data_IF_290861394545
#
_entry.id   IF_290861394545
#
_cell.length_a   1.000
_cell.length_b   1.000
_cell.length_c   1.000
_cell.angle_alpha   90.00
_cell.angle_beta   90.00
_cell.angle_gamma   90.00
#
_symmetry.space_group_name_H-M   'P 1'
#
loop_
_entity.id
_entity.type
_entity.pdbx_description
1 polymer ?
#
# COMPACT_ATOMS: atom_id res chain seq x y z
N UNK A 1 -56.07 -41.43 -55.39
CA UNK A 1 -56.46 -42.04 -54.08
C UNK A 1 -57.02 -41.14 -52.40
N UNK A 2 -58.03 -41.02 -52.93
CA UNK A 2 -58.70 -41.34 -51.64
C UNK A 2 -58.73 -40.94 -49.95
N UNK A 3 -59.48 -40.16 -49.84
CA UNK A 3 -60.15 -39.53 -49.15
C UNK A 3 -59.70 -40.07 -47.63
N UNK A 4 -60.00 -39.01 -46.53
CA UNK A 4 -60.63 -38.87 -45.20
C UNK A 4 -59.25 -38.37 -44.02
N UNK A 5 -59.60 -37.80 -43.39
CA UNK A 5 -61.17 -37.18 -42.23
C UNK A 5 -60.24 -36.13 -41.21
N UNK A 6 -61.30 -35.29 -40.91
CA UNK A 6 -61.40 -34.16 -39.63
C UNK A 6 -60.58 -34.49 -37.77
N UNK A 7 -60.02 -33.60 -37.57
CA UNK A 7 -60.39 -33.84 -35.66
C UNK A 7 -60.41 -32.12 -35.64
N UNK A 8 -61.45 -31.28 -34.83
CA UNK A 8 -60.92 -30.30 -34.65
C UNK A 8 -60.38 -30.85 -33.10
N UNK A 9 -59.59 -30.13 -32.35
CA UNK A 9 -59.41 -29.96 -31.23
C UNK A 9 -59.14 -28.40 -30.65
N UNK A 10 -59.73 -27.75 -29.98
CA UNK A 10 -59.66 -26.49 -29.10
C UNK A 10 -58.55 -26.45 -28.34
N UNK A 11 -57.86 -25.89 -28.72
CA UNK A 11 -56.73 -25.70 -27.60
C UNK A 11 -57.09 -23.84 -26.76
N UNK A 12 -57.28 -24.52 -25.89
CA UNK A 12 -57.32 -23.37 -24.67
C UNK A 12 -56.37 -22.66 -24.55
N UNK A 13 -56.14 -21.42 -25.05
CA UNK A 13 -54.90 -20.17 -24.84
C UNK A 13 -54.93 -20.24 -23.65
N UNK A 14 -54.68 -20.36 -22.58
CA UNK A 14 -54.70 -19.69 -21.18
C UNK A 14 -53.83 -18.90 -21.02
N UNK A 15 -53.67 -17.49 -21.57
CA UNK A 15 -53.06 -16.36 -21.36
C UNK A 15 -52.11 -16.21 -19.94
N UNK A 16 -51.38 -16.94 -19.66
CA UNK A 16 -50.62 -16.83 -18.49
C UNK A 16 -49.97 -15.38 -18.54
N UNK A 17 -50.32 -14.45 -18.28
CA UNK A 17 -49.45 -12.87 -17.79
C UNK A 17 -49.01 -13.19 -16.78
N UNK A 18 -47.40 -13.32 -17.22
CA UNK A 18 -46.60 -13.26 -16.38
C UNK A 18 -46.24 -11.89 -16.47
N UNK A 19 -46.61 -11.24 -15.18
CA UNK A 19 -46.33 -10.16 -14.34
C UNK A 19 -44.99 -9.98 -13.81
N UNK A 20 -44.11 -9.91 -15.04
CA UNK A 20 -42.71 -9.39 -14.42
C UNK A 20 -43.08 -8.18 -13.50
N UNK A 21 -42.89 -8.90 -12.06
CA UNK A 21 -42.51 -7.60 -11.02
C UNK A 21 -40.96 -7.61 -11.56
N UNK A 22 -40.06 -5.98 -12.03
CA UNK A 22 -38.67 -6.21 -11.64
C UNK A 22 -38.23 -6.12 -10.45
N UNK A 23 -37.64 -7.19 -9.94
CA UNK A 23 -37.13 -7.56 -8.35
C UNK A 23 -36.26 -6.50 -7.96
N UNK A 24 -36.39 -5.39 -7.43
CA UNK A 24 -35.93 -4.44 -7.34
C UNK A 24 -34.67 -4.65 -5.99
N UNK A 25 -33.13 -5.44 -6.59
CA UNK A 25 -32.08 -5.56 -5.47
C UNK A 25 -32.02 -4.28 -5.23
N UNK A 26 -32.50 -4.15 -3.96
CA UNK A 26 -31.45 -3.10 -2.85
C UNK A 26 -30.21 -3.52 -2.53
N UNK A 27 -29.44 -3.24 -3.59
CA UNK A 27 -27.90 -3.03 -2.80
C UNK A 27 -27.98 -1.99 -1.58
N UNK A 28 -27.53 -3.19 -0.81
CA UNK A 28 -27.15 -2.46 0.97
C UNK A 28 -26.34 -0.95 0.56
N UNK A 29 -26.82 0.08 0.45
CA UNK A 29 -25.71 1.17 0.42
C UNK A 29 -24.97 1.18 1.90
N UNK A 30 -23.47 1.77 1.84
CA UNK A 30 -22.57 1.84 3.09
C UNK A 30 -23.13 2.92 3.84
N UNK A 31 -22.99 3.13 5.06
CA UNK A 31 -22.76 4.55 5.57
C UNK A 31 -21.95 4.60 6.65
N UNK A 32 -21.64 5.61 7.09
CA UNK A 32 -20.47 5.59 8.12
C UNK A 32 -20.97 4.92 9.86
N UNK A 33 -22.52 4.52 9.93
CA UNK A 33 -22.53 3.93 10.83
C UNK A 33 -23.08 2.30 10.50
N UNK A 34 -22.45 2.03 9.56
CA UNK A 34 -22.29 0.53 9.53
C UNK A 34 -21.46 -0.25 10.54
N UNK A 35 -21.95 -1.77 10.79
CA UNK A 35 -20.91 -2.23 11.69
C UNK A 35 -19.75 -2.43 11.66
N UNK A 36 -18.71 -2.95 12.27
CA UNK A 36 -17.67 -3.22 11.92
C UNK A 36 -16.20 -2.68 11.55
N UNK A 37 -15.14 -3.29 11.10
CA UNK A 37 -14.11 -2.97 11.10
C UNK A 37 -14.04 -2.24 9.92
N UNK A 38 -13.44 -0.76 9.19
CA UNK A 38 -13.04 -0.69 7.98
C UNK A 38 -12.47 -1.32 6.94
N UNK A 39 -11.25 -2.16 7.14
CA UNK A 39 -10.79 -3.78 6.59
C UNK A 39 -12.25 -4.07 6.31
N UNK A 40 -13.24 -4.65 6.58
CA UNK A 40 -14.29 -5.36 6.43
C UNK A 40 -14.90 -5.18 5.07
N UNK A 41 -14.84 -3.64 5.08
CA UNK A 41 -15.67 -2.63 3.67
C UNK A 41 -14.60 -2.99 2.55
N UNK A 42 -13.27 -2.52 2.81
CA UNK A 42 -12.34 -2.12 1.64
C UNK A 42 -11.94 -3.74 1.21
N UNK A 43 -11.47 -4.40 2.02
CA UNK A 43 -11.10 -5.43 1.43
C UNK A 43 -12.38 -6.63 0.72
N UNK A 44 -13.12 -5.99 0.72
CA UNK A 44 -14.80 -6.51 -0.28
C UNK A 44 -14.16 -6.34 -2.01
N UNK A 45 -13.24 -5.41 -2.17
CA UNK A 45 -13.37 -4.70 -3.63
C UNK A 45 -12.06 -5.26 -4.86
N UNK A 46 -12.50 -6.05 -5.67
CA UNK A 46 -11.08 -6.51 -6.57
C UNK A 46 -10.97 -5.67 -7.67
N UNK A 47 -11.32 -4.18 -7.55
CA UNK A 47 -11.72 -3.18 -8.33
C UNK A 47 -11.64 -1.97 -7.46
N UNK A 48 -11.40 -0.91 -8.46
CA UNK A 48 -11.54 0.95 -8.34
C UNK A 48 -12.64 1.47 -8.32
N UNK A 49 -13.06 2.02 -7.62
CA UNK A 49 -14.11 3.08 -8.43
C UNK A 49 -14.15 3.65 -9.36
N UNK A 50 -15.11 3.71 -10.02
CA UNK A 50 -15.11 4.37 -11.47
C UNK A 50 -14.71 6.24 -11.25
N UNK A 51 -14.20 6.69 -9.93
CA UNK A 51 -14.30 7.93 -9.85
C UNK A 51 -12.84 8.41 -10.09
N UNK A 52 -12.60 10.17 -10.36
CA UNK A 52 -11.17 10.25 -10.53
C UNK A 52 -10.55 9.89 -9.45
N UNK A 53 -9.08 9.77 -9.83
CA UNK A 53 -8.45 9.74 -8.69
C UNK A 53 -7.87 10.53 -7.37
N UNK A 54 -8.07 9.86 -6.49
CA UNK A 54 -8.11 11.32 -4.98
C UNK A 54 -7.70 10.40 -3.72
N UNK A 55 -6.42 10.57 -3.38
CA UNK A 55 -6.87 10.22 -1.80
C UNK A 55 -6.98 11.18 -0.96
N UNK A 56 -7.50 10.22 0.00
CA UNK A 56 -8.73 11.47 1.38
C UNK A 56 -8.29 10.73 2.35
N UNK A 57 -8.11 11.63 3.36
CA UNK A 57 -8.08 11.21 5.04
C UNK A 57 -6.43 11.30 5.00
N UNK A 58 -5.69 10.44 6.06
CA UNK A 58 -4.38 10.36 6.72
C UNK A 58 -4.06 8.94 6.14
N UNK A 59 -2.90 8.54 5.94
CA UNK A 59 -2.14 7.66 5.20
C UNK A 59 -2.52 5.93 5.86
N UNK A 60 -3.13 6.72 7.39
CA UNK A 60 -3.59 5.35 7.70
C UNK A 60 -5.43 4.93 8.54
N UNK A 61 -6.01 6.45 8.31
CA UNK A 61 -7.53 6.02 8.36
C UNK A 61 -8.63 6.98 7.02
N UNK A 62 -7.82 6.51 5.86
CA UNK A 62 -8.39 7.34 5.09
C UNK A 62 -8.71 6.07 3.95
N UNK A 63 -8.69 6.51 2.91
CA UNK A 63 -8.80 5.61 1.20
C UNK A 63 -8.50 5.76 -0.02
N UNK A 64 -8.51 5.61 -0.97
CA UNK A 64 -8.78 5.60 -2.22
C UNK A 64 -9.35 6.07 -3.82
N UNK A 65 -10.09 7.07 -3.53
CA UNK A 65 -10.77 6.84 -5.30
C UNK A 65 -10.15 6.62 -6.31
N UNK A 66 -10.50 6.19 -7.03
CA UNK A 66 -9.90 6.29 -8.53
C UNK A 66 -8.40 5.53 -8.71
N UNK A 67 -8.29 4.47 -7.81
CA UNK A 67 -7.19 3.51 -7.63
C UNK A 67 -6.81 3.03 -9.03
N UNK A 68 -5.13 3.64 -9.36
CA UNK A 68 -4.44 2.89 -10.86
C UNK A 68 -3.80 1.93 -10.45
N UNK A 69 -3.51 0.76 -11.38
CA UNK A 69 -3.13 -0.36 -11.24
C UNK A 69 -1.23 0.29 -11.68
N UNK A 70 -0.09 -0.22 -10.31
CA UNK A 70 1.11 -0.35 -11.31
C UNK A 70 0.95 -1.57 -12.16
N UNK A 71 1.50 -1.29 -13.43
CA UNK A 71 1.65 -2.82 -14.08
C UNK A 71 2.50 -3.81 -13.90
N UNK A 72 1.80 -5.12 -13.67
CA UNK A 72 2.54 -5.83 -12.60
C UNK A 72 4.43 -6.03 -13.40
N UNK A 73 4.87 -5.72 -14.18
CA UNK A 73 6.33 -5.51 -14.74
C UNK A 73 6.48 -4.38 -15.71
N UNK A 74 7.63 -4.27 -15.57
CA UNK A 74 7.89 -2.99 -16.60
C UNK A 74 9.70 -3.13 -16.64
N UNK A 75 9.55 -1.98 -17.58
CA UNK A 75 11.73 -2.37 -17.46
C UNK A 75 12.36 -2.36 -16.51
N UNK A 76 12.24 -1.68 -14.83
CA UNK A 76 12.92 -1.88 -14.71
C UNK A 76 12.00 -2.29 -13.12
N UNK A 77 10.94 -2.95 -13.24
CA UNK A 77 10.43 -3.78 -11.64
C UNK A 77 10.05 -4.41 -12.42
N UNK A 78 9.15 -4.83 -11.19
CA UNK A 78 8.27 -6.14 -11.11
C UNK A 78 7.69 -6.46 -9.52
N UNK A 79 6.41 -5.90 -9.62
CA UNK A 79 5.17 -6.34 -8.98
C UNK A 79 5.41 -7.72 -7.99
N UNK A 80 5.07 -7.62 -6.94
CA UNK A 80 5.36 -9.30 -6.02
C UNK A 80 4.09 -9.16 -5.21
N UNK A 81 4.01 -10.24 -5.01
CA UNK A 81 2.73 -11.07 -3.90
C UNK A 81 1.37 -10.53 -4.32
N UNK A 82 1.52 -11.05 -5.57
CA UNK A 82 0.27 -10.17 -7.25
C UNK A 82 -1.19 -11.22 -6.46
N UNK A 83 -1.36 -12.36 -5.61
CA UNK A 83 -2.59 -12.51 -5.15
C UNK A 83 -3.01 -11.81 -3.96
N UNK A 84 -2.47 -10.68 -3.59
CA UNK A 84 -3.21 -9.78 -2.18
C UNK A 84 -3.83 -8.83 -3.48
N UNK A 85 -3.75 -8.38 -4.29
CA UNK A 85 -4.36 -7.74 -5.06
C UNK A 85 -3.98 -6.09 -4.36
N UNK A 86 -2.74 -5.71 -4.08
CA UNK A 86 -2.25 -4.64 -3.70
C UNK A 86 -0.75 -3.79 -4.08
N UNK A 87 -1.20 -3.77 -5.55
CA UNK A 87 -0.63 -3.05 -6.37
C UNK A 87 -1.22 -1.38 -7.15
N UNK A 88 -2.39 -1.25 -6.04
CA UNK A 88 -3.07 0.02 -6.84
C UNK A 88 -2.77 1.59 -5.97
N UNK A 89 -2.18 2.44 -6.68
CA UNK A 89 -1.77 3.87 -6.19
C UNK A 89 -2.22 4.72 -6.82
N UNK A 90 -1.94 6.05 -6.25
CA UNK A 90 -2.31 7.46 -6.91
C UNK A 90 -1.05 7.52 -7.96
N UNK A 91 -1.80 8.65 -8.99
CA UNK A 91 -0.44 8.85 -9.82
C UNK A 91 0.57 8.77 -9.82
N UNK A 92 0.91 9.70 -9.12
CA UNK A 92 1.84 10.31 -8.64
C UNK A 92 2.96 9.45 -7.81
N UNK A 93 2.35 8.50 -7.11
CA UNK A 93 3.08 7.22 -6.69
C UNK A 93 3.49 6.63 -7.54
N UNK A 94 2.87 6.20 -8.82
CA UNK A 94 3.31 5.41 -10.00
C UNK A 94 4.18 5.83 -10.64
N UNK A 95 3.97 7.20 -11.03
CA UNK A 95 5.52 7.61 -11.42
C UNK A 95 6.48 7.87 -10.56
N UNK A 96 6.65 8.02 -9.31
CA UNK A 96 7.54 7.97 -8.33
C UNK A 96 8.30 6.66 -8.55
N UNK A 97 7.33 5.64 -8.50
CA UNK A 97 8.35 4.31 -8.65
C UNK A 97 8.61 4.30 -9.93
N UNK A 98 8.37 4.49 -10.99
CA UNK A 98 9.17 4.23 -12.45
C UNK A 98 10.21 5.06 -12.00
N UNK A 99 10.65 6.38 -11.88
CA UNK A 99 11.74 7.07 -11.58
C UNK A 99 12.08 6.55 -10.44
N UNK A 100 12.13 5.91 -9.56
CA UNK A 100 13.28 5.19 -8.44
C UNK A 100 13.68 3.87 -9.19
N UNK A 101 12.90 2.90 -9.68
CA UNK A 101 12.75 2.29 -10.29
C UNK A 101 14.17 1.88 -11.83
N UNK A 102 14.13 3.32 -12.62
CA UNK A 102 15.32 3.65 -13.67
C UNK A 102 16.38 4.24 -12.79
N UNK A 103 16.88 4.71 -11.63
CA UNK A 103 17.79 4.83 -10.82
C UNK A 103 18.56 3.72 -9.95
N UNK A 104 17.65 2.97 -9.96
CA UNK A 104 17.75 1.41 -9.28
C UNK A 104 18.72 0.53 -10.60
N UNK A 105 18.08 1.01 -11.43
CA UNK A 105 18.99 -0.33 -12.45
C UNK A 105 20.03 0.51 -12.89
N UNK A 106 20.92 1.80 -12.68
CA UNK A 106 21.86 2.07 -12.47
C UNK A 106 22.70 1.77 -11.51
N UNK A 107 22.12 1.50 -10.38
CA UNK A 107 23.47 0.79 -9.56
C UNK A 107 23.94 -0.96 -10.01
N UNK A 108 25.32 -1.09 -9.28
CA UNK A 108 25.84 -1.94 -9.48
C UNK A 108 25.06 -3.22 -9.66
N UNK A 109 24.61 -4.49 -9.93
CA UNK A 109 24.60 -5.57 -9.52
C UNK A 109 22.43 -5.45 -9.05
N UNK A 110 21.99 -4.25 -9.67
CA UNK A 110 20.78 -4.27 -9.71
C UNK A 110 20.04 -3.65 -11.39
N UNK A 111 19.21 -4.61 -12.10
CA UNK A 111 18.62 -4.06 -12.88
C UNK A 111 17.07 -3.47 -12.69
N UNK A 112 16.66 -2.87 -11.33
CA UNK A 112 15.70 -2.58 -10.91
C UNK A 112 14.82 -2.51 -9.78
N UNK A 113 13.93 -2.85 -9.45
CA UNK A 113 12.99 -2.78 -8.01
C UNK A 113 12.13 -4.18 -8.00
N UNK A 114 12.41 -5.04 -7.00
CA UNK A 114 11.18 -5.44 -6.77
C UNK A 114 10.13 -4.61 -5.75
N UNK A 115 8.97 -4.45 -6.44
CA UNK A 115 8.09 -3.39 -5.45
C UNK A 115 6.71 -4.36 -4.93
N UNK A 116 6.68 -4.33 -3.27
CA UNK A 116 5.64 -5.05 -2.05
C UNK A 116 4.51 -4.08 -2.33
N UNK A 117 3.80 -4.25 -1.04
CA UNK A 117 2.59 -3.66 -0.86
C UNK A 117 2.61 -2.48 -1.22
N UNK A 118 1.43 -1.73 -2.26
CA UNK A 118 0.82 -0.42 -2.07
C UNK A 118 -0.70 0.04 -1.48
N UNK A 119 -1.22 -0.05 -2.45
CA UNK A 119 -2.32 0.16 -1.75
C UNK A 119 -3.61 -0.80 -2.03
N UNK A 120 -4.98 -1.41 -1.53
CA UNK A 120 -6.02 -2.07 -2.06
C UNK A 120 -6.73 -1.11 -3.40
N UNK A 121 -7.36 -1.77 -4.32
CA UNK A 121 -8.47 -1.11 -5.08
C UNK A 121 -8.96 0.31 -4.77
N UNK A 122 -9.44 0.33 -3.59
CA UNK A 122 -10.40 1.71 -3.42
C UNK A 122 -9.46 1.94 -2.19
N UNK A 123 -8.11 1.94 -1.93
CA UNK A 123 -7.15 2.00 -0.73
C UNK A 123 -8.22 1.21 0.61
N UNK A 124 -8.01 1.91 1.61
CA UNK A 124 -8.68 1.73 3.08
C UNK A 124 -8.07 0.89 4.06
N UNK A 125 -8.30 -0.03 5.24
CA UNK A 125 -7.95 -0.21 6.20
C UNK A 125 -7.32 -1.78 4.89
N UNK A 126 -6.49 -2.19 5.43
CA UNK A 126 -5.64 -3.60 4.42
C UNK A 126 -6.48 -4.81 5.93
N UNK A 127 -6.84 -5.54 5.25
CA UNK A 127 -7.73 -6.77 5.87
C UNK A 127 -6.15 -7.15 6.88
N UNK A 128 -4.74 -7.38 5.89
CA UNK A 128 -3.59 -7.92 7.08
C UNK A 128 -2.46 -7.23 6.96
N UNK A 129 -1.48 -6.86 7.85
CA UNK A 129 0.11 -6.23 7.48
C UNK A 129 -0.12 -5.13 8.01
N UNK A 130 -0.02 -3.77 6.85
CA UNK A 130 0.23 -2.56 7.08
C UNK A 130 -0.74 -1.75 8.23
N UNK A 131 -0.41 -0.98 8.31
CA UNK A 131 -1.64 -0.36 9.16
C UNK A 131 -1.57 1.09 8.38
N UNK A 132 -1.01 1.57 7.46
CA UNK A 132 -1.08 2.69 6.67
C UNK A 132 -1.16 2.21 5.04
N UNK A 133 -0.67 3.00 4.23
CA UNK A 133 -1.33 2.10 2.54
C UNK A 133 -2.41 2.27 2.46
N UNK A 134 -3.30 2.98 2.88
CA UNK A 134 -4.63 3.44 2.72
C UNK A 134 -4.92 4.71 1.98
N UNK A 135 -4.41 5.33 1.14
CA UNK A 135 -4.54 6.50 0.08
C UNK A 135 -3.61 6.81 -0.64
N UNK A 136 -2.67 5.25 -1.22
CA UNK A 136 -2.33 5.16 -2.69
C UNK A 136 -1.15 5.82 -2.10
N UNK A 137 -0.52 6.17 -1.44
CA UNK A 137 0.63 7.25 -1.23
C UNK A 137 1.83 6.33 -0.22
N UNK A 138 2.07 5.44 0.07
CA UNK A 138 2.46 4.51 0.67
C UNK A 138 3.10 3.30 -0.81
N UNK A 139 4.44 2.80 -0.23
CA UNK A 139 4.51 1.70 -0.93
C UNK A 139 6.28 0.91 -0.01
N UNK A 140 6.22 -0.13 -0.24
CA UNK A 140 7.31 -0.98 0.39
C UNK A 140 7.75 -1.48 -1.02
N UNK A 141 9.32 -1.40 -0.62
CA UNK A 141 10.07 -1.66 -1.68
C UNK A 141 11.17 -2.95 -1.13
N UNK A 142 11.36 -3.93 -1.35
CA UNK A 142 12.64 -4.78 -1.34
C UNK A 142 13.83 -4.30 -1.13
N UNK A 143 14.53 -4.95 0.16
CA UNK A 143 15.69 -4.58 0.19
C UNK A 143 16.49 -5.57 -0.60
N UNK A 144 16.03 -6.47 -1.28
CA UNK A 144 16.67 -7.27 -2.05
C UNK A 144 16.91 -6.83 -3.44
N UNK A 145 17.79 -6.41 -4.39
CA UNK A 145 18.51 -6.32 -5.61
C UNK A 145 17.77 -7.22 -6.78
N UNK A 146 16.85 -6.11 -6.88
CA UNK A 146 16.01 -7.07 -8.36
C UNK A 146 17.11 -7.42 -9.69
N UNK A 147 17.88 -8.64 -9.33
CA UNK A 147 18.77 -8.88 -10.84
C UNK A 147 18.44 -9.68 -11.88
N UNK A 148 16.89 -9.81 -11.52
CA UNK A 148 16.45 -10.80 -12.67
C UNK A 148 15.16 -9.84 -12.36
N UNK A 149 15.05 -9.39 -13.96
CA UNK A 149 12.95 -9.10 -13.95
C UNK A 149 12.45 -9.82 -14.68
N UNK A 150 12.61 -11.36 -15.01
CA UNK A 150 11.69 -11.88 -15.80
C UNK A 150 11.15 -13.22 -14.47
N UNK A 151 11.02 -12.72 -13.42
CA UNK A 151 10.51 -13.58 -12.92
C UNK A 151 8.68 -14.17 -13.29
N UNK A 152 8.52 -15.37 -12.86
CA UNK A 152 7.42 -15.68 -13.09
C UNK A 152 6.26 -15.45 -12.19
N UNK A 153 5.06 -15.03 -12.32
CA UNK A 153 4.23 -15.11 -11.34
C UNK A 153 4.44 -15.71 -9.76
N UNK A 154 4.00 -17.09 -9.87
CA UNK A 154 4.61 -18.38 -8.79
C UNK A 154 6.06 -17.90 -8.20
N UNK A 155 7.12 -17.69 -9.19
CA UNK A 155 8.03 -17.02 -8.40
C UNK A 155 7.93 -16.03 -7.61
N UNK A 156 7.32 -14.98 -7.79
CA UNK A 156 7.03 -13.37 -7.09
C UNK A 156 6.19 -14.26 -6.00
N UNK A 157 5.23 -15.34 -6.14
CA UNK A 157 4.66 -15.13 -4.66
C UNK A 157 5.70 -15.98 -3.79
N UNK A 158 6.76 -17.01 -3.94
CA UNK A 158 7.41 -17.78 -3.77
C UNK A 158 8.67 -17.09 -2.98
N UNK A 159 9.57 -16.55 -3.95
CA UNK A 159 10.72 -15.64 -3.26
C UNK A 159 10.77 -14.61 -1.86
N UNK A 160 11.20 -14.45 -1.11
CA UNK A 160 11.20 -13.57 -0.18
C UNK A 160 12.46 -12.62 -0.04
N UNK A 161 12.44 -11.43 0.33
CA UNK A 161 13.73 -10.66 0.73
C UNK A 161 14.13 -11.28 1.22
N UNK A 162 15.67 -10.14 1.36
CA UNK A 162 16.63 -10.36 2.50
C UNK A 162 16.55 -9.50 3.63
N UNK A 163 17.01 -10.40 4.64
CA UNK A 163 17.06 -9.11 6.00
C UNK A 163 18.32 -8.87 6.13
N UNK A 164 18.39 -7.34 6.16
CA UNK A 164 19.58 -6.45 6.06
C UNK A 164 20.13 -5.99 7.11
N UNK A 165 19.71 -6.56 8.52
CA UNK A 165 20.24 -6.45 9.96
C UNK A 165 20.73 -7.37 10.79
N UNK A 166 21.40 -7.13 12.02
CA UNK A 166 22.22 -8.19 13.34
C UNK A 166 21.25 -7.60 14.32
N UNK A 167 21.42 -7.96 15.38
CA UNK A 167 21.27 -7.82 16.62
C UNK A 167 20.18 -6.91 17.05
N UNK A 168 19.39 -7.54 16.66
CA UNK A 168 17.79 -7.26 16.73
C UNK A 168 17.20 -5.70 16.53
N UNK A 169 18.70 -5.44 15.18
CA UNK A 169 18.36 -4.11 14.29
C UNK A 169 19.27 -3.18 14.75
N UNK A 170 19.88 -3.18 15.54
CA UNK A 170 21.31 -2.20 15.91
C UNK A 170 21.97 -2.38 15.19
N UNK A 171 22.25 -2.78 14.37
CA UNK A 171 23.04 -2.42 13.31
C UNK A 171 23.02 -3.17 11.92
N UNK A 172 23.48 -3.03 10.84
CA UNK A 172 23.61 -3.75 9.61
C UNK A 172 24.26 -5.00 9.55
N UNK A 173 23.97 -6.00 8.60
CA UNK A 173 24.45 -7.53 8.54
C UNK A 173 25.88 -7.10 7.52
N UNK A 174 26.22 -8.39 6.67
CA UNK A 174 26.76 -8.07 5.76
C UNK A 174 26.28 -8.46 4.37
N UNK A 175 25.03 -8.66 4.43
CA UNK A 175 24.34 -8.11 2.97
C UNK A 175 23.95 -6.67 2.73
N UNK A 176 24.17 -5.41 3.76
CA UNK A 176 23.87 -4.01 3.24
C UNK A 176 25.26 -4.00 2.44
N UNK A 177 24.65 -3.16 1.38
CA UNK A 177 26.26 -2.76 0.56
C UNK A 177 25.84 -0.88 0.34
N UNK A 178 26.98 -0.43 -0.24
CA UNK A 178 26.79 0.98 -0.47
C UNK A 178 25.52 1.10 -1.83
N UNK A 179 25.23 0.24 -2.71
CA UNK A 179 23.88 0.31 -3.54
C UNK A 179 22.36 0.71 -2.69
N UNK A 180 23.05 -0.25 -1.48
CA UNK A 180 21.19 0.18 -0.59
C UNK A 180 21.22 1.37 -0.32
N UNK A 181 22.63 2.21 0.14
CA UNK A 181 22.76 3.66 0.78
C UNK A 181 22.22 4.40 -0.60
N UNK A 182 22.80 4.21 -1.37
CA UNK A 182 22.43 5.00 -2.50
C UNK A 182 21.17 4.84 -3.52
N UNK A 183 20.15 3.82 -3.39
CA UNK A 183 19.31 3.81 -3.75
C UNK A 183 18.18 3.90 -2.59
N UNK A 184 18.57 4.33 -1.28
CA UNK A 184 18.10 5.06 -0.27
C UNK A 184 18.00 6.79 -0.40
N UNK A 185 19.54 6.92 -0.81
CA UNK A 185 19.26 8.24 -0.86
C UNK A 185 18.69 9.14 -2.15
N UNK A 186 18.60 8.18 -3.59
CA UNK A 186 17.78 8.49 -4.18
C UNK A 186 16.15 8.32 -4.00
N UNK A 187 15.90 7.60 -3.41
CA UNK A 187 14.61 7.45 -2.86
C UNK A 187 14.11 8.89 -1.74
N UNK A 188 14.75 8.71 -1.22
CA UNK A 188 14.63 10.14 -0.58
C UNK A 188 15.27 11.79 -0.80
N UNK A 189 15.60 11.58 -1.80
CA UNK A 189 16.36 13.09 -2.25
C UNK A 189 14.48 13.65 -3.18
N UNK A 190 14.33 12.95 -3.65
CA UNK A 190 12.81 12.92 -4.43
C UNK A 190 11.87 14.01 -3.47
N UNK A 191 11.91 14.77 -4.28
CA UNK A 191 10.55 16.28 -3.77
C UNK A 191 9.26 15.35 -3.17
N UNK A 192 8.86 14.58 -3.51
CA UNK A 192 7.36 13.71 -3.50
C UNK A 192 7.35 13.82 -1.83
N UNK A 193 8.32 12.96 -1.69
CA UNK A 193 8.62 11.87 -0.77
C UNK A 193 8.04 12.64 0.67
N UNK A 194 7.71 12.28 1.48
CA UNK A 194 7.93 12.49 3.00
C UNK A 194 8.60 11.67 3.96
N UNK A 195 8.56 10.84 4.07
CA UNK A 195 9.54 9.89 4.86
C UNK A 195 9.64 8.55 3.84
N UNK A 196 11.07 8.06 4.60
CA UNK A 196 11.35 6.45 4.80
C UNK A 196 11.08 5.68 5.58
N UNK A 197 10.49 4.91 5.93
CA UNK A 197 10.89 4.04 7.30
C UNK A 197 12.02 2.76 6.76
N UNK A 198 13.14 2.76 7.80
CA UNK A 198 13.81 1.74 7.62
C UNK A 198 14.19 1.26 9.20
N UNK A 199 14.58 0.00 9.27
CA UNK A 199 15.26 -0.64 10.79
C UNK A 199 16.43 0.48 11.20
N UNK A 200 16.69 0.85 12.21
CA UNK A 200 17.68 1.83 13.26
C UNK A 200 18.76 1.99 12.78
N UNK A 201 19.46 0.56 12.83
CA UNK A 201 20.99 0.45 11.95
C UNK A 201 20.94 0.82 10.93
N UNK A 202 20.27 0.54 9.73
CA UNK A 202 20.99 1.03 8.48
C UNK A 202 20.45 2.81 8.68
N UNK A 203 19.68 3.25 9.60
CA UNK A 203 19.62 4.55 9.71
C UNK A 203 20.84 5.01 10.33
N UNK A 204 21.61 4.67 11.15
CA UNK A 204 23.06 5.10 12.40
C UNK A 204 24.16 4.43 10.64
N UNK A 205 23.83 3.64 9.98
CA UNK A 205 25.17 3.22 9.19
C UNK A 205 25.15 4.20 7.96
N UNK A 206 23.56 5.00 7.22
CA UNK A 206 23.53 5.64 6.40
C UNK A 206 24.37 7.25 7.41
N UNK A 207 24.23 7.33 8.47
CA UNK A 207 24.60 8.55 8.95
C UNK A 207 26.12 8.69 9.29
N UNK A 208 26.68 7.79 9.40
CA UNK A 208 28.13 7.62 9.27
C UNK A 208 28.86 7.72 8.07
N UNK A 209 28.46 7.21 7.31
CA UNK A 209 28.63 7.31 6.23
C UNK A 209 28.68 8.13 5.03
N UNK A 210 27.49 9.15 5.51
CA UNK A 210 27.27 10.29 4.00
C UNK A 210 27.91 11.09 4.96
N UNK A 211 28.72 12.00 4.32
CA UNK A 211 30.17 13.51 4.42
C UNK A 211 29.49 14.32 3.30
N UNK A 212 28.85 14.26 2.26
CA UNK A 212 28.10 15.57 1.68
C UNK A 212 27.37 15.96 1.99
N UNK A 213 26.46 16.64 1.42
CA UNK A 213 25.09 16.59 1.96
C UNK A 213 23.95 15.86 2.46
N UNK A 214 23.46 16.15 3.47
CA UNK A 214 22.90 15.46 4.85
C UNK A 214 21.41 15.28 4.90
N UNK A 215 20.70 16.13 3.96
CA UNK A 215 19.19 17.31 3.93
C UNK A 215 18.55 15.58 3.75
N UNK A 216 18.70 14.72 2.82
CA UNK A 216 17.57 13.77 2.50
C UNK A 216 17.96 12.41 3.97
N UNK A 217 18.64 12.63 4.84
CA UNK A 217 18.35 11.85 5.69
C UNK A 217 17.38 12.36 6.88
N UNK A 218 17.35 13.59 6.72
CA UNK A 218 15.49 14.31 7.60
C UNK A 218 14.70 13.39 7.16
N UNK A 219 14.41 12.96 5.90
CA UNK A 219 13.36 11.63 5.69
C UNK A 219 13.42 10.32 6.02
N UNK A 220 14.65 9.88 6.26
CA UNK A 220 14.42 8.38 6.74
C UNK A 220 14.51 8.43 8.18
N UNK A 221 13.60 7.76 8.99
CA UNK A 221 13.14 7.58 10.01
C UNK A 221 12.81 5.95 10.60
N UNK A 222 13.72 5.88 11.56
CA UNK A 222 13.91 4.68 12.35
C UNK A 222 12.52 3.83 12.38
N UNK A 223 12.06 2.66 12.06
CA UNK A 223 10.91 2.05 12.74
C UNK A 223 11.48 0.39 12.91
N UNK A 224 10.43 0.07 13.40
CA UNK A 224 10.17 -1.31 14.01
C UNK A 224 10.37 -2.23 12.90
N UNK A 225 10.98 -3.70 12.61
CA UNK A 225 10.65 -4.18 11.58
C UNK A 225 11.62 -3.40 10.33
N UNK A 226 10.88 -3.37 9.27
CA UNK A 226 11.59 -2.57 8.04
C UNK A 226 13.40 -2.78 7.79
N UNK A 227 13.57 -3.94 7.52
CA UNK A 227 14.71 -4.65 7.53
C UNK A 227 14.59 -5.71 6.18
N UNK A 228 13.46 -5.78 5.59
CA UNK A 228 13.68 -6.72 4.73
C UNK A 228 13.14 -5.57 3.54
N UNK A 229 12.44 -4.69 3.87
CA UNK A 229 12.07 -3.33 2.67
C UNK A 229 12.32 -2.16 3.39
N UNK A 230 12.03 -1.29 2.57
CA UNK A 230 11.51 0.24 3.14
C UNK A 230 10.37 0.21 2.98
N UNK A 231 9.66 1.03 3.43
CA UNK A 231 8.71 1.63 3.17
C UNK A 231 8.81 3.03 2.95
N UNK A 232 8.48 3.43 1.93
CA UNK A 232 8.26 5.28 1.15
C UNK A 232 6.75 5.34 1.43
N UNK A 233 7.09 6.95 2.02
CA UNK A 233 5.61 7.17 1.91
C UNK A 233 5.83 8.71 0.94
N UNK A 234 4.76 9.48 0.54
CA UNK A 234 4.72 10.50 -0.49
C UNK A 234 4.09 11.38 0.46
N UNK A 235 3.98 12.73 0.20
CA UNK A 235 3.62 13.92 0.41
C UNK A 235 2.29 13.87 -0.47
N UNK A 236 1.13 14.49 0.70
CA UNK A 236 0.08 14.72 -0.60
C UNK A 236 -0.01 15.47 -1.55
N UNK A 237 -0.36 15.36 -2.62
CA UNK A 237 -0.19 16.16 -3.96
C UNK A 237 -1.07 17.18 -3.84
N UNK A 238 -0.84 18.42 -4.83
CA UNK A 238 -0.91 19.87 -4.09
C UNK A 238 -2.87 20.38 -4.34
N UNK A 239 -2.98 19.63 -5.30
CA UNK A 239 -4.64 19.81 -5.57
C UNK A 239 -5.53 18.69 -5.00
N UNK A 240 -4.65 17.74 -4.19
CA UNK A 240 -5.91 16.63 -3.60
C UNK A 240 -6.23 17.57 -2.32
N UNK A 241 -7.21 17.87 -2.09
CA UNK A 241 -7.56 19.03 -0.82
C UNK A 241 -8.35 18.19 -0.13
N UNK A 242 -8.37 16.93 0.22
CA UNK A 242 -9.34 15.69 0.93
C UNK A 242 -7.89 15.11 1.65
N UNK A 243 -6.30 15.40 0.87
CA UNK A 243 -5.41 14.27 1.58
C UNK A 243 -4.88 15.29 2.82
N UNK A 244 -4.91 14.47 4.07
CA UNK A 244 -3.86 15.00 4.90
C UNK A 244 -2.97 14.79 5.36
N UNK A 245 -1.54 15.61 5.01
CA UNK A 245 -0.74 15.37 5.56
C UNK A 245 0.01 15.21 7.13
N UNK A 246 0.74 14.19 6.81
CA UNK A 246 1.73 14.58 8.80
C UNK A 246 2.32 15.73 8.76
N UNK A 247 2.51 16.27 10.03
CA UNK A 247 3.39 16.93 10.45
C UNK A 247 4.74 16.99 9.87
N UNK A 248 5.68 17.80 9.24
CA UNK A 248 7.47 17.56 9.06
C UNK A 248 8.27 16.85 10.02
N UNK A 249 8.62 15.73 9.45
CA UNK A 249 9.75 15.06 10.51
C UNK A 249 10.51 16.77 11.39
N UNK A 250 11.26 15.93 12.33
CA UNK A 250 11.78 16.87 12.79
C UNK A 250 13.08 17.73 12.33
N UNK A 251 13.70 19.26 12.57
CA UNK A 251 14.34 19.31 11.85
C UNK A 251 16.02 18.67 12.17
N UNK A 252 16.95 18.85 11.60
CA UNK A 252 18.05 18.14 11.26
C UNK A 252 18.03 16.91 10.55
N UNK A 253 18.71 16.12 10.66
CA UNK A 253 19.37 14.62 9.98
C UNK A 253 18.61 13.39 10.56
N UNK A 254 18.04 13.95 12.35
CA UNK A 254 17.85 12.64 13.05
C UNK A 254 18.94 11.65 13.33
N UNK A 255 19.97 11.64 13.07
CA UNK A 255 20.95 10.92 13.24
C UNK A 255 21.42 10.47 15.05
N UNK A 256 21.71 11.38 15.90
CA UNK A 256 21.55 11.71 17.18
C UNK A 256 20.29 10.43 17.72
N UNK A 257 19.22 10.95 17.28
CA UNK A 257 17.84 10.10 17.63
C UNK A 257 18.10 8.44 17.23
N UNK A 258 18.79 8.09 15.81
CA UNK A 258 18.97 6.90 15.50
C UNK A 258 19.64 5.97 16.48
N UNK A 259 20.75 6.83 17.24
CA UNK A 259 21.72 6.23 18.19
C UNK A 259 21.28 5.59 19.07
N UNK A 260 20.43 6.93 19.50
CA UNK A 260 19.73 6.41 20.87
C UNK A 260 18.97 5.25 21.19
N UNK A 261 18.37 5.25 19.67
CA UNK A 261 16.89 3.78 19.67
C UNK A 261 18.48 2.41 19.23
N UNK A 262 19.39 2.66 18.91
CA UNK A 262 20.24 1.69 18.27
C UNK A 262 20.55 1.26 20.18
N UNK A 263 21.19 2.19 20.78
CA UNK A 263 21.82 1.76 22.11
C UNK A 263 20.89 1.41 23.04
N UNK A 264 19.37 1.88 23.12
CA UNK A 264 18.18 0.95 23.66
C UNK A 264 17.78 -0.27 23.06
N UNK A 265 18.11 -0.60 21.90
CA UNK A 265 18.16 -1.93 21.71
C UNK A 265 19.33 -2.67 22.42
N UNK A 266 20.80 -2.74 22.27
CA UNK A 266 22.22 -2.82 23.16
C UNK A 266 21.64 -2.81 24.52
N UNK A 267 21.01 -2.00 24.92
CA UNK A 267 20.49 -1.75 26.32
C UNK A 267 19.35 -1.66 26.56
N UNK A 268 18.65 -2.23 26.63
CA UNK A 268 16.92 -1.81 26.93
C UNK A 268 17.15 -1.45 28.33
N UNK A 269 16.09 -0.09 28.38
CA UNK A 269 16.27 0.43 29.76
C UNK A 269 15.17 -0.72 30.74
N UNK A 270 15.38 -0.33 31.65
CA UNK A 270 14.98 -1.12 32.91
C UNK A 270 13.03 -0.29 32.39
N UNK A 271 12.69 -1.88 32.75
CA UNK A 271 10.99 -1.52 32.65
C UNK A 271 10.51 -0.67 33.90
N UNK A 272 9.86 -0.02 33.85
CA UNK A 272 9.00 0.61 35.55
C UNK A 272 7.87 -0.43 35.69
N UNK A 273 8.24 -1.40 36.89
CA UNK A 273 7.09 -1.95 37.37
C UNK A 273 6.21 -2.21 37.30
N UNK A 274 5.79 -0.91 37.41
CA UNK A 274 4.16 0.16 37.67
C UNK A 274 3.94 0.57 36.42
N UNK A 275 4.16 0.76 35.54
CA UNK A 275 4.24 1.30 34.32
C UNK A 275 2.35 0.33 33.59
N UNK A 276 1.56 1.62 33.55
CA UNK A 276 -0.09 1.05 33.17
C UNK A 276 0.56 0.00 31.70
N UNK A 277 -0.59 -0.80 31.93
CA UNK A 277 -0.51 -1.66 30.49
C UNK A 277 -1.18 -0.30 29.74
N UNK A 278 -0.67 -1.01 27.83
CA UNK A 278 -1.11 -0.08 27.02
C UNK A 278 -2.40 -0.09 26.83
N UNK A 279 -3.00 0.81 26.77
CA UNK A 279 -4.74 0.71 26.14
C UNK A 279 -4.35 0.23 24.88
N UNK A 280 -5.18 -1.10 24.34
CA UNK A 280 -5.57 -1.28 23.05
C UNK A 280 -6.15 -0.03 22.12
N UNK A 281 -5.08 -0.12 21.00
CA UNK A 281 -5.77 1.12 19.94
C UNK A 281 -7.07 0.16 19.96
N UNK A 282 -8.24 1.38 19.50
CA UNK A 282 -9.30 1.04 19.24
C UNK A 282 -9.57 0.80 17.71
N UNK A 283 -10.24 0.06 17.26
CA UNK A 283 -10.67 -0.94 15.69
C UNK A 283 -10.95 0.54 15.15
N UNK A 284 -10.59 0.30 13.49
CA UNK A 284 -10.28 1.98 13.22
C UNK A 284 -11.92 1.33 12.18
N UNK A 285 -13.65 2.04 12.14
CA UNK A 285 -14.50 2.24 11.72
C UNK A 285 -14.76 3.13 10.36
N UNK A 286 -15.97 2.47 10.13
CA UNK A 286 -16.66 3.61 9.11
C UNK A 286 -16.46 5.14 10.07
N UNK A 287 -17.78 5.29 10.91
CA UNK A 287 -17.27 6.06 11.56
C UNK A 287 -16.36 7.01 11.67
N UNK A 288 -14.53 6.54 11.92
CA UNK A 288 -13.53 6.99 12.45
C UNK A 288 -12.50 7.48 10.75
N UNK A 289 -13.32 7.49 9.65
CA UNK A 289 -12.67 7.17 8.19
C UNK A 289 -13.33 8.61 7.64
N UNK A 290 -12.60 9.59 7.02
CA UNK A 290 -13.61 10.37 6.64
C UNK A 290 -14.91 9.96 5.82
N UNK A 291 -15.81 10.76 5.55
CA UNK A 291 -17.47 10.68 5.02
C UNK A 291 -16.94 10.77 3.58
N UNK A 292 -15.93 10.81 2.99
CA UNK A 292 -16.12 11.01 1.17
C UNK A 292 -15.62 9.31 1.28
N UNK A 293 -14.95 8.78 1.87
CA UNK A 293 -14.66 7.49 1.70
C UNK A 293 -15.95 6.39 1.74
N UNK A 294 -17.37 6.71 2.40
CA UNK A 294 -18.33 6.53 1.98
C UNK A 294 -18.36 6.28 0.66
N UNK A 295 -18.60 7.28 0.12
CA UNK A 295 -18.33 7.54 -1.46
C UNK A 295 -17.93 6.76 -2.17
N UNK A 296 -16.44 6.20 -1.94
CA UNK A 296 -15.65 5.46 -2.33
C UNK A 296 -16.50 4.14 -2.34
N UNK A 297 -16.23 3.44 -0.78
CA UNK A 297 -17.06 2.68 -1.05
C UNK A 297 -18.59 1.95 -1.33
N UNK A 298 -19.37 3.42 -1.70
CA UNK A 298 -20.41 3.04 -2.67
C UNK A 298 -20.35 3.46 -3.88
N UNK A 299 -19.08 3.69 -4.74
CA UNK A 299 -18.83 3.91 -5.98
C UNK A 299 -19.18 3.26 -6.63
N UNK A 300 -19.48 3.23 -8.19
CA UNK A 300 -19.48 1.95 -9.62
C UNK A 300 -17.89 1.52 -9.44
N UNK A 301 -18.04 0.50 -9.33
CA UNK A 301 -16.68 -0.43 -9.96
C UNK A 301 -16.43 -0.01 -11.01
N UNK A 302 -15.03 -0.14 -11.90
CA UNK A 302 -14.38 -0.25 -13.41
C UNK A 302 -14.38 -1.32 -13.55
N UNK A 303 -15.44 -1.65 -14.71
CA UNK A 303 -15.42 -3.12 -15.08
C UNK A 303 -16.57 -4.20 -14.25
N UNK A 304 -17.79 -3.24 -13.61
CA UNK A 304 -18.97 -3.68 -13.04
C UNK A 304 -20.14 -2.79 -14.42
N UNK A 305 -20.55 -3.58 -15.42
CA UNK A 305 -21.39 -2.87 -16.04
C UNK A 305 -22.54 -3.91 -16.15
#
# INVERSE_FOLDING_TARGET
MVKKALRKLWIIKLGIILCFTPLVVFSASFTQNSPGEARDYFGKFSNPSKQQSNPIGGYSYGCLAGGQILPESGPTWQAMRLSRNRNWGHPVLLDYLVDLSEKAAQLKGWKGLYIGDLAQPRGGQMVSGHASHQTGLDVDIWMLPANNLKLTRTERENISSISLRRSKGAFVNKSWTAEHHKLLRFAASDPRVARIFVFPGAKVKMCEDEKGDRAWLRKIRPWYGHHYHFHVRLKCPNDAKECENQPPPPLGDGCDGAKKWVQNILKPPKRDPNAPKPKPKPPLTLKRIPKQCIGVLNAPGIGVN
#
